data_IF_838287693808
#
_entry.id   IF_838287693808
#
_cell.length_a   1.000
_cell.length_b   1.000
_cell.length_c   1.000
_cell.angle_alpha   90.00
_cell.angle_beta   90.00
_cell.angle_gamma   90.00
#
_symmetry.space_group_name_H-M   'P 1'
#
loop_
_entity.id
_entity.type
_entity.pdbx_description
1 polymer ?
#
# COMPACT_ATOMS: atom_id res chain seq x y z
N UNK A 1 24.55 3.41 -9.83
CA UNK A 1 24.10 4.16 -8.83
C UNK A 1 22.30 4.67 -9.15
N UNK A 2 22.23 5.55 -10.17
CA UNK A 2 21.16 6.06 -10.69
C UNK A 2 19.86 5.24 -10.83
N UNK A 3 20.02 4.30 -11.96
CA UNK A 3 19.66 3.17 -12.73
C UNK A 3 18.80 2.14 -10.66
N UNK A 4 19.26 2.07 -9.77
CA UNK A 4 19.44 1.02 -8.86
C UNK A 4 18.08 1.62 -7.89
N UNK A 5 18.74 3.51 -8.09
CA UNK A 5 17.78 4.56 -7.43
C UNK A 5 15.90 4.71 -7.84
N UNK A 6 16.00 4.75 -9.56
CA UNK A 6 14.96 4.82 -10.10
C UNK A 6 14.05 2.64 -10.18
N UNK A 7 14.66 2.03 -10.22
CA UNK A 7 14.31 0.90 -9.66
C UNK A 7 13.31 0.79 -8.51
N UNK A 8 14.31 1.37 -7.69
CA UNK A 8 13.58 0.91 -5.91
C UNK A 8 12.36 2.21 -5.95
N UNK A 9 12.31 3.32 -6.62
CA UNK A 9 11.08 4.28 -6.71
C UNK A 9 9.84 3.72 -7.59
N UNK A 10 10.27 3.19 -8.67
CA UNK A 10 9.59 2.21 -9.64
C UNK A 10 8.99 1.40 -8.72
N UNK A 11 9.44 0.79 -8.00
CA UNK A 11 8.86 -0.52 -6.72
C UNK A 11 8.35 0.18 -5.91
N UNK A 12 8.23 1.17 -5.10
CA UNK A 12 7.12 1.62 -4.31
C UNK A 12 6.11 1.89 -5.06
N UNK A 13 5.97 2.91 -6.17
CA UNK A 13 4.52 2.90 -7.18
C UNK A 13 4.06 1.74 -7.54
N UNK A 14 4.73 0.86 -7.71
CA UNK A 14 3.87 -0.46 -8.21
C UNK A 14 3.37 -1.06 -7.04
N UNK A 15 4.14 -0.65 -5.54
CA UNK A 15 3.14 -1.19 -4.41
C UNK A 15 2.15 -0.59 -3.99
N UNK A 16 2.05 1.14 -4.49
CA UNK A 16 0.80 1.81 -4.35
C UNK A 16 -0.27 1.51 -5.41
N UNK A 17 0.18 0.94 -6.50
CA UNK A 17 -1.04 0.68 -7.58
C UNK A 17 -1.81 -0.67 -6.99
N UNK A 18 -1.09 -1.59 -6.37
CA UNK A 18 -1.35 -3.07 -6.09
C UNK A 18 -1.65 -2.73 -4.36
N UNK A 19 -2.45 -1.66 -3.97
CA UNK A 19 -2.71 -1.14 -2.64
C UNK A 19 -3.83 -0.20 -3.47
N UNK A 20 -4.12 0.16 -4.00
CA UNK A 20 -5.35 0.83 -4.80
C UNK A 20 -6.27 -0.07 -5.23
N UNK A 21 -5.44 -1.43 -6.26
CA UNK A 21 -6.34 -2.08 -6.72
C UNK A 21 -6.98 -3.42 -5.64
N UNK A 22 -6.31 -2.93 -4.37
CA UNK A 22 -6.61 -4.02 -3.02
C UNK A 22 -8.08 -3.24 -2.82
N UNK A 23 -8.02 -1.91 -2.53
CA UNK A 23 -9.59 -1.51 -2.16
C UNK A 23 -10.21 -1.06 -2.64
N UNK A 24 -10.06 -0.94 -4.83
CA UNK A 24 -11.07 -1.50 -5.47
C UNK A 24 -11.59 -2.37 -5.04
N UNK A 25 -11.16 -3.18 -5.30
CA UNK A 25 -11.72 -4.63 -5.35
C UNK A 25 -12.32 -5.28 -3.54
N UNK A 26 -11.83 -3.94 -2.97
CA UNK A 26 -12.82 -4.23 -1.36
C UNK A 26 -13.80 -3.89 -1.67
N UNK A 27 -14.25 -2.88 -2.61
CA UNK A 27 -15.77 -2.10 -3.29
C UNK A 27 -16.43 -3.40 -3.68
N UNK A 28 -16.27 -4.26 -3.92
CA UNK A 28 -16.95 -5.54 -5.18
C UNK A 28 -18.26 -5.57 -3.60
N UNK A 29 -17.33 -6.01 -2.27
CA UNK A 29 -18.36 -6.38 -1.40
C UNK A 29 -19.94 -5.23 -1.33
N UNK A 30 -19.79 -4.40 -1.47
CA UNK A 30 -20.57 -3.63 -1.49
C UNK A 30 -21.94 -3.74 -2.34
N UNK A 31 -21.82 -4.59 -3.98
CA UNK A 31 -22.42 -5.23 -4.82
C UNK A 31 -22.41 -6.80 -4.22
N UNK A 32 -22.27 -7.49 -3.03
CA UNK A 32 -22.08 -8.85 -2.55
C UNK A 32 -21.35 -9.76 -3.05
N UNK A 33 -20.27 -9.32 -3.87
CA UNK A 33 -19.38 -10.34 -4.66
C UNK A 33 -17.87 -10.12 -3.99
N UNK A 34 -17.75 -11.05 -3.26
CA UNK A 34 -16.18 -11.23 -2.32
C UNK A 34 -15.12 -12.26 -2.91
N UNK A 35 -14.62 -10.91 -3.82
CA UNK A 35 -13.32 -11.08 -4.41
C UNK A 35 -11.98 -10.70 -4.01
N UNK A 36 -10.79 -11.17 -3.95
CA UNK A 36 -10.14 -11.07 -3.09
C UNK A 36 -8.36 -11.68 -4.07
N UNK A 37 -8.02 -11.87 -4.81
CA UNK A 37 -6.90 -12.48 -5.22
C UNK A 37 -6.07 -12.98 -4.32
N UNK A 38 -5.22 -14.77 -3.65
CA UNK A 38 -4.82 -15.06 -2.74
C UNK A 38 -3.04 -14.06 -2.79
N UNK A 39 -2.82 -14.25 -3.82
CA UNK A 39 -1.92 -13.26 -3.90
C UNK A 39 -1.46 -11.79 -3.86
N UNK A 40 -2.52 -11.29 -3.94
CA UNK A 40 -2.95 -9.89 -3.47
C UNK A 40 -2.54 -10.05 -2.02
N UNK A 41 -3.82 -10.49 -1.38
CA UNK A 41 -3.39 -10.59 0.00
C UNK A 41 -2.31 -11.09 0.90
N UNK A 42 -1.34 -12.21 -0.10
CA UNK A 42 -0.36 -12.77 0.79
C UNK A 42 0.75 -11.67 0.58
N UNK A 43 0.53 -10.57 -0.37
CA UNK A 43 1.69 -9.23 -0.75
C UNK A 43 1.38 -8.46 -0.02
N UNK A 44 0.14 -7.95 1.02
CA UNK A 44 -0.63 -6.60 1.23
C UNK A 44 -0.68 -6.72 2.91
N UNK A 45 -1.32 -8.06 3.43
CA UNK A 45 -1.30 -8.22 4.46
C UNK A 45 -0.52 -7.78 5.17
N UNK A 46 1.01 -8.17 5.19
CA UNK A 46 2.22 -8.56 6.31
C UNK A 46 2.11 -6.54 6.48
N UNK A 47 2.08 -6.21 5.29
CA UNK A 47 2.42 -4.53 5.57
C UNK A 47 0.81 -3.92 6.40
N UNK A 48 -0.11 -4.17 5.84
CA UNK A 48 -1.98 -4.05 6.61
C UNK A 48 -1.62 -4.29 8.18
N UNK A 49 -1.35 -5.76 8.45
CA UNK A 49 -1.01 -6.08 9.85
C UNK A 49 -0.13 -5.35 10.50
N UNK A 50 1.12 -5.26 10.17
CA UNK A 50 1.94 -4.16 10.65
C UNK A 50 1.56 -2.96 10.94
N UNK A 51 0.63 -2.32 10.19
CA UNK A 51 0.15 -1.00 10.41
C UNK A 51 -1.02 -1.01 11.73
N UNK A 52 -2.14 -2.01 11.40
CA UNK A 52 -3.27 -2.27 12.45
C UNK A 52 -2.68 -2.39 13.87
N UNK A 53 -1.43 -3.12 14.07
CA UNK A 53 -1.04 -3.58 15.06
C UNK A 53 -0.26 -2.04 15.89
N UNK A 54 0.20 -1.58 15.33
CA UNK A 54 0.95 -0.71 15.68
C UNK A 54 -0.19 0.73 15.81
N UNK A 55 -0.72 0.75 14.84
CA UNK A 55 -1.84 2.04 14.92
C UNK A 55 -3.15 1.30 14.47
N UNK A 56 -4.02 1.81 15.84
CA UNK A 56 -5.63 1.33 15.86
C UNK A 56 -6.13 2.60 13.96
N UNK A 57 -6.33 1.37 13.49
CA UNK A 57 -6.25 2.23 11.98
C UNK A 57 -7.84 1.79 11.34
N UNK A 58 -8.55 1.07 11.76
CA UNK A 58 -10.08 0.38 11.49
C UNK A 58 -10.54 0.79 12.15
N UNK A 59 -12.04 1.92 11.97
CA UNK A 59 -12.90 1.88 12.59
C UNK A 59 -14.47 1.52 12.23
N UNK A 60 -15.11 0.69 13.09
CA UNK A 60 -16.31 -0.09 12.42
C UNK A 60 -15.55 -0.63 11.28
N UNK A 61 -16.40 -0.72 9.82
CA UNK A 61 -16.37 -1.10 9.04
C UNK A 61 -15.11 -0.31 7.90
N UNK A 62 -14.83 0.84 8.31
CA UNK A 62 -14.07 1.85 8.00
C UNK A 62 -12.78 1.08 8.35
N UNK A 63 -11.39 0.75 7.02
CA UNK A 63 -10.43 0.70 7.21
C UNK A 63 -9.50 1.49 6.68
N UNK A 64 -8.76 2.56 7.41
CA UNK A 64 -7.69 3.13 7.36
C UNK A 64 -6.18 2.64 6.76
N UNK A 65 -6.09 1.65 6.68
CA UNK A 65 -4.95 1.06 7.11
C UNK A 65 -4.39 1.39 5.44
N UNK A 66 -4.62 1.35 4.15
CA UNK A 66 -4.66 1.56 2.99
C UNK A 66 -3.93 2.80 2.92
N UNK A 67 -4.94 3.43 3.00
CA UNK A 67 -4.29 5.36 3.33
C UNK A 67 -3.06 5.21 3.91
N UNK A 68 -2.93 4.65 5.55
CA UNK A 68 -2.16 5.22 5.85
C UNK A 68 -0.77 4.43 5.06
N UNK A 69 -0.89 3.09 5.08
CA UNK A 69 0.63 2.45 3.93
C UNK A 69 0.75 3.18 2.94
N UNK A 70 0.04 4.03 2.12
CA UNK A 70 0.28 4.77 0.97
C UNK A 70 1.26 6.31 1.29
N UNK A 71 1.01 6.54 2.55
CA UNK A 71 1.40 7.75 2.98
C UNK A 71 2.54 7.51 3.43
N UNK A 72 3.30 6.74 4.14
CA UNK A 72 4.00 6.16 4.33
C UNK A 72 5.24 5.63 3.17
N UNK A 73 4.54 4.79 2.38
CA UNK A 73 5.31 4.42 1.29
C UNK A 73 5.92 5.84 -0.03
N UNK A 74 4.57 7.00 -0.08
CA UNK A 74 4.99 8.33 -0.56
C UNK A 74 6.28 8.83 0.24
N UNK A 75 5.88 8.93 1.44
CA UNK A 75 6.85 9.53 2.45
C UNK A 75 8.42 9.15 1.90
N UNK A 76 8.21 8.15 2.61
CA UNK A 76 9.96 7.53 2.06
C UNK A 76 10.22 7.28 0.86
N UNK A 77 9.97 7.22 -0.24
CA UNK A 77 9.89 8.00 -1.61
C UNK A 77 10.30 9.39 -1.93
N UNK A 78 9.43 10.02 -1.08
CA UNK A 78 9.97 11.52 -1.15
C UNK A 78 11.70 12.11 -0.63
N UNK A 79 11.91 10.95 0.39
CA UNK A 79 13.03 11.06 1.37
C UNK A 79 14.00 10.84 0.06
N UNK A 80 13.84 9.33 -0.70
CA UNK A 80 14.62 8.78 -1.91
C UNK A 80 15.10 9.70 -2.60
N UNK A 81 13.87 10.26 -3.22
CA UNK A 81 14.34 11.35 -4.15
C UNK A 81 14.78 12.79 -3.48
N UNK A 82 14.71 12.99 -2.47
CA UNK A 82 15.38 14.41 -1.84
C UNK A 82 16.87 13.99 -1.78
N UNK A 83 17.15 12.95 -0.51
CA UNK A 83 18.89 13.01 -0.83
C UNK A 83 19.35 11.90 -1.87
N UNK A 84 18.90 11.19 -2.90
CA UNK A 84 19.80 10.06 -3.80
C UNK A 84 19.48 10.85 -5.09
N UNK A 85 18.84 11.84 -5.69
CA UNK A 85 18.58 12.16 -6.68
C UNK A 85 18.41 13.42 -6.92
N UNK A 86 18.40 14.72 -6.19
CA UNK A 86 18.80 16.07 -5.73
C UNK A 86 20.14 16.33 -5.20
#
# INVERSE_FOLDING_TARGET
MYRIIYGLIIFFEIIEYIIIVDVILSWLLLFGIRFRPKILADLIDPFYNFIRKNLPSSFGPFDFTPIILILVLTFIRGLIITFFLK
#
